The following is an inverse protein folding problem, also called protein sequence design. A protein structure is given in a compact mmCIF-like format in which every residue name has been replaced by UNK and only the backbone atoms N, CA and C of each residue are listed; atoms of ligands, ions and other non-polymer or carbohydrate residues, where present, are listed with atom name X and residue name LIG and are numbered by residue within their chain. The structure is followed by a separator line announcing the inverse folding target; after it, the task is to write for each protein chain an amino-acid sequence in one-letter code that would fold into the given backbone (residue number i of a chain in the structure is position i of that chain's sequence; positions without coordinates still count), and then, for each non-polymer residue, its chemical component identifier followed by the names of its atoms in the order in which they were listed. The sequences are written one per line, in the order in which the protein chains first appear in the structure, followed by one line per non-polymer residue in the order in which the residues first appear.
data_IF_899389740451
#
_entry.id   IF_899389740451
#
_cell.length_a   1.000
_cell.length_b   1.000
_cell.length_c   1.000
_cell.angle_alpha   90.00
_cell.angle_beta   90.00
_cell.angle_gamma   90.00
#
_symmetry.space_group_name_H-M   'P 1'
#
loop_
_entity.id
_entity.type
_entity.pdbx_description
1 polymer ?
#
# COMPACT_ATOMS: atom_id res chain seq x y z
N UNK A 1 19.13 13.15 17.81
CA UNK A 1 17.85 12.45 17.67
C UNK A 1 18.22 11.05 17.37
N UNK A 2 17.94 10.05 17.99
CA UNK A 2 18.21 8.42 17.73
C UNK A 2 17.12 8.48 16.53
N UNK A 3 18.15 7.79 15.31
CA UNK A 3 17.33 7.50 14.37
C UNK A 3 15.85 6.51 15.04
N UNK A 4 14.46 7.00 15.15
CA UNK A 4 13.49 6.60 15.58
C UNK A 4 13.20 5.67 14.64
N UNK A 5 12.84 4.69 14.59
CA UNK A 5 12.78 3.39 12.99
C UNK A 5 11.77 4.03 12.31
N UNK A 6 12.00 3.88 11.06
CA UNK A 6 11.32 4.42 9.95
C UNK A 6 9.79 3.60 9.98
N UNK A 7 8.90 3.73 10.31
CA UNK A 7 7.79 2.73 9.99
C UNK A 7 7.89 1.46 8.87
N UNK A 8 7.73 0.09 8.84
CA UNK A 8 8.05 -0.58 7.54
C UNK A 8 7.17 -1.47 7.68
N UNK A 9 6.50 -1.99 6.77
CA UNK A 9 5.85 -3.19 6.24
C UNK A 9 6.42 -3.83 4.88
N UNK A 10 6.42 -5.23 5.23
CA UNK A 10 6.56 -6.49 4.16
C UNK A 10 5.07 -6.81 3.71
N UNK A 11 5.16 -7.23 2.55
CA UNK A 11 3.78 -8.33 2.39
C UNK A 11 4.44 -9.43 1.38
N UNK A 12 3.53 -10.55 0.78
CA UNK A 12 4.38 -11.44 0.07
C UNK A 12 2.57 -11.69 -0.75
N UNK A 13 2.97 -11.25 -1.60
CA UNK A 13 1.72 -11.23 -2.96
C UNK A 13 1.36 -12.89 -3.56
N UNK A 14 0.92 -13.32 -4.20
CA UNK A 14 0.92 -14.31 -4.85
C UNK A 14 0.09 -13.68 -6.13
N UNK A 15 1.03 -14.00 -7.68
CA UNK A 15 1.08 -13.79 -8.61
C UNK A 15 0.55 -14.27 -9.59
N UNK A 16 -1.39 -13.91 -9.74
CA UNK A 16 -2.35 -14.29 -10.55
C UNK A 16 -1.84 -14.14 -12.13
N UNK A 17 -2.54 -15.08 -12.85
CA UNK A 17 -2.49 -14.72 -14.56
C UNK A 17 -3.25 -13.61 -14.34
N UNK A 18 -4.17 -13.10 -13.85
CA UNK A 18 -4.90 -11.68 -14.43
C UNK A 18 -3.82 -10.48 -13.85
N UNK A 19 -2.45 -10.97 -13.33
CA UNK A 19 -2.01 -9.42 -12.69
C UNK A 19 -1.04 -9.54 -13.63
N UNK A 20 -0.97 -10.41 -14.98
CA UNK A 20 0.16 -10.71 -15.77
C UNK A 20 -0.17 -10.11 -17.29
N UNK A 21 0.50 -9.55 -18.24
CA UNK A 21 0.42 -8.78 -19.45
C UNK A 21 0.64 -9.71 -20.60
N UNK A 22 0.37 -9.68 -21.79
CA UNK A 22 0.66 -10.62 -22.56
C UNK A 22 2.31 -11.02 -22.74
N UNK A 23 3.09 -10.12 -22.09
CA UNK A 23 4.31 -9.95 -22.45
C UNK A 23 5.16 -11.38 -21.21
N UNK A 24 3.86 -11.84 -20.18
CA UNK A 24 4.03 -12.76 -19.26
C UNK A 24 4.67 -12.05 -18.18
N UNK A 25 4.21 -10.49 -17.67
CA UNK A 25 5.50 -10.31 -16.33
C UNK A 25 4.34 -9.54 -16.04
N UNK A 26 4.63 -9.05 -14.68
CA UNK A 26 3.25 -7.97 -13.51
C UNK A 26 2.75 -6.87 -14.55
N UNK A 27 1.73 -6.59 -15.15
CA UNK A 27 1.18 -5.43 -15.29
C UNK A 27 1.37 -4.55 -13.89
N UNK A 28 1.76 -3.24 -14.47
CA UNK A 28 1.97 -1.89 -13.73
C UNK A 28 0.99 -1.57 -12.66
N UNK A 29 -0.47 -1.66 -13.28
CA UNK A 29 -1.74 -1.67 -12.54
C UNK A 29 -1.77 -2.70 -11.04
N UNK A 30 -1.37 -4.26 -11.62
CA UNK A 30 -0.79 -4.85 -10.17
C UNK A 30 -0.35 -4.47 -9.19
N UNK A 31 1.12 -3.79 -9.86
CA UNK A 31 2.20 -3.14 -8.49
C UNK A 31 1.10 -2.31 -8.06
N UNK A 32 0.74 -1.03 -8.31
CA UNK A 32 -0.20 -0.38 -7.92
C UNK A 32 -0.73 -0.89 -6.63
N UNK A 33 -1.72 -1.61 -7.18
CA UNK A 33 -2.94 -2.49 -5.94
C UNK A 33 -1.79 -2.86 -5.02
N UNK A 34 -0.87 -3.70 -5.23
CA UNK A 34 0.07 -4.46 -4.20
C UNK A 34 0.54 -3.27 -3.11
N UNK A 35 1.15 -1.96 -3.69
CA UNK A 35 1.95 -1.36 -2.77
C UNK A 35 1.30 -0.63 -2.15
N UNK A 36 -0.47 0.21 -2.62
CA UNK A 36 -1.68 0.27 -2.09
C UNK A 36 -2.16 -0.58 -0.79
N UNK A 37 -1.82 -2.01 -1.42
CA UNK A 37 -2.24 -2.65 -0.34
C UNK A 37 -1.73 -2.48 1.05
N UNK A 38 -0.14 -2.76 0.79
CA UNK A 38 1.05 -2.68 2.18
C UNK A 38 0.77 -1.33 2.53
N UNK A 39 0.46 0.17 1.90
CA UNK A 39 0.05 1.53 2.30
C UNK A 39 -0.98 1.10 3.03
N UNK A 40 -1.75 1.14 2.81
CA UNK A 40 -2.98 0.83 3.58
C UNK A 40 -2.48 -0.02 5.05
N UNK A 41 -2.62 -1.04 4.90
CA UNK A 41 -2.14 -1.76 6.39
C UNK A 41 -0.79 -1.25 6.48
N UNK A 42 0.13 -0.66 6.55
CA UNK A 42 1.48 0.17 7.39
C UNK A 42 0.30 1.63 7.88
N UNK A 43 -0.44 2.43 7.15
CA UNK A 43 -1.63 2.96 7.68
C UNK A 43 -2.53 2.60 8.82
N UNK A 44 -2.65 1.64 8.62
CA UNK A 44 -3.30 0.59 10.10
C UNK A 44 -2.77 0.88 11.12
N UNK A 45 -1.43 0.18 10.95
CA UNK A 45 -0.60 -0.01 12.53
C UNK A 45 -0.14 1.49 12.68
N UNK A 46 -0.30 2.83 12.04
CA UNK A 46 0.09 3.84 12.59
C UNK A 46 -1.40 4.84 12.80
N UNK A 47 -2.47 4.15 13.28
CA UNK A 47 -3.60 4.75 13.84
C UNK A 47 -4.75 5.43 12.75
N UNK A 48 -4.35 4.89 11.55
CA UNK A 48 -4.81 5.35 10.52
C UNK A 48 -6.07 4.36 10.13
N UNK A 49 -6.14 3.92 10.85
CA UNK A 49 -7.31 2.38 10.31
C UNK A 49 -8.71 2.92 9.36
N UNK A 50 -9.32 2.34 8.84
CA UNK A 50 -10.95 2.47 8.60
C UNK A 50 -11.83 3.08 9.73
N UNK A 51 -11.70 2.84 10.45
CA UNK A 51 -12.16 2.95 12.02
C UNK A 51 -12.06 4.48 12.37
N UNK A 52 -11.06 4.61 12.64
CA UNK A 52 -10.20 6.02 13.22
C UNK A 52 -10.58 6.71 12.22
N UNK A 53 -10.28 6.78 10.83
CA UNK A 53 -10.35 7.63 10.19
C UNK A 53 -12.09 8.03 9.56
N UNK A 54 -12.74 6.85 9.48
CA UNK A 54 -14.27 7.36 9.52
C UNK A 54 -14.45 8.22 11.14
N UNK A 55 -13.75 7.88 12.19
CA UNK A 55 -14.34 8.45 13.07
C UNK A 55 -13.95 9.90 13.12
N UNK A 56 -12.72 10.18 13.09
CA UNK A 56 -11.85 11.61 12.66
C UNK A 56 -12.57 12.46 11.86
N UNK A 57 -12.99 11.94 10.93
CA UNK A 57 -13.10 12.58 9.08
C UNK A 57 -12.19 12.53 8.60
N UNK A 58 -10.90 12.02 8.74
CA UNK A 58 -9.51 12.90 7.94
C UNK A 58 -9.14 11.34 7.37
N UNK A 59 -9.10 11.81 5.87
CA UNK A 59 -8.59 10.66 4.96
C UNK A 59 -7.18 11.05 4.46
N UNK A 60 -6.06 10.58 4.60
CA UNK A 60 -4.93 10.94 3.71
C UNK A 60 -5.06 10.40 2.18
N UNK A 61 -5.03 11.80 1.50
CA UNK A 61 -4.75 11.32 -0.33
C UNK A 61 -3.80 11.12 -0.85
N UNK A 62 -3.62 10.16 -1.84
CA UNK A 62 -2.32 9.58 -2.56
C UNK A 62 -2.15 10.95 -3.56
N UNK A 63 -0.88 11.81 -3.70
CA UNK A 63 -0.84 12.75 -4.36
C UNK A 63 0.70 12.50 -5.67
N UNK A 64 1.03 11.58 -5.64
CA UNK A 64 1.99 11.11 -6.08
C UNK A 64 2.26 9.74 -6.32
N UNK A 65 2.11 9.02 -6.77
CA UNK A 65 3.35 7.15 -7.14
C UNK A 65 4.04 7.66 -8.00
N UNK A 66 5.25 6.83 -8.08
CA UNK A 66 6.10 6.73 -9.54
C UNK A 66 6.73 4.81 -8.81
N UNK A 67 6.87 4.78 -9.95
CA UNK A 67 6.94 3.00 -10.27
C UNK A 67 8.38 3.37 -11.08
#
# INVERSE_FOLDING_TARGET
MSAEEIPTIETREEVMFFDTDIGGVVHNIAYLRMIETARTRLAAKLGMSLREMSETQLFPVVVRTEI
#
